data_IF_975493475915
#
_entry.id   IF_975493475915
#
_cell.length_a   1.000
_cell.length_b   1.000
_cell.length_c   1.000
_cell.angle_alpha   90.00
_cell.angle_beta   90.00
_cell.angle_gamma   90.00
#
_symmetry.space_group_name_H-M   'P 1'
#
loop_
_entity.id
_entity.type
_entity.pdbx_description
1 polymer ?
#
# COMPACT_ATOMS: atom_id res chain seq x y z
N UNK A 1 -20.09 -28.77 7.45
CA UNK A 1 -20.04 -27.30 7.32
C UNK A 1 -18.40 -27.11 7.55
N UNK A 2 -17.34 -27.13 6.46
CA UNK A 2 -16.06 -26.86 7.06
C UNK A 2 -15.60 -25.09 6.61
N UNK A 3 -15.38 -24.77 7.85
CA UNK A 3 -14.75 -23.05 8.37
C UNK A 3 -13.13 -23.25 7.37
N UNK A 4 -13.29 -23.11 6.00
CA UNK A 4 -12.51 -22.32 5.60
C UNK A 4 -12.01 -21.26 5.74
N UNK A 5 -11.59 -20.87 7.24
CA UNK A 5 -10.33 -19.38 7.36
C UNK A 5 -9.84 -19.45 6.10
N UNK A 6 -10.66 -18.55 5.50
CA UNK A 6 -9.12 -17.95 3.84
C UNK A 6 -8.29 -17.33 4.81
N UNK A 7 -6.46 -18.24 4.63
CA UNK A 7 -5.91 -16.91 5.71
C UNK A 7 -5.53 -16.16 4.19
N UNK A 8 -6.23 -14.85 4.92
CA UNK A 8 -6.21 -13.63 4.01
C UNK A 8 -4.92 -13.02 5.06
N UNK A 9 -4.09 -13.83 5.46
CA UNK A 9 -2.98 -12.98 6.22
C UNK A 9 -3.05 -11.56 5.64
N UNK A 10 -3.69 -10.77 6.55
CA UNK A 10 -3.39 -9.62 6.47
C UNK A 10 -1.92 -9.36 7.11
N UNK A 11 -1.07 -9.47 6.33
CA UNK A 11 0.50 -8.72 6.87
C UNK A 11 0.43 -7.76 7.67
N UNK A 12 0.88 -7.97 8.57
CA UNK A 12 0.18 -6.52 9.79
C UNK A 12 0.85 -5.42 9.27
N UNK A 13 -0.27 -5.09 8.99
CA UNK A 13 -0.49 -3.32 8.09
C UNK A 13 0.80 -2.10 9.11
N UNK A 14 2.01 -2.46 8.93
CA UNK A 14 2.87 -1.52 9.71
C UNK A 14 3.14 -0.87 8.94
N UNK A 15 3.33 0.67 9.77
CA UNK A 15 3.64 2.09 9.25
C UNK A 15 5.35 2.09 9.85
N UNK A 16 5.93 2.61 8.60
CA UNK A 16 7.46 2.74 9.28
C UNK A 16 7.59 4.33 8.84
N UNK A 17 7.71 4.71 10.30
CA UNK A 17 7.94 6.11 10.33
C UNK A 17 9.45 6.66 10.54
N UNK A 18 10.08 7.18 9.03
CA UNK A 18 11.76 7.40 8.94
C UNK A 18 11.78 8.57 8.66
N UNK A 19 12.21 9.56 9.78
CA UNK A 19 12.47 11.04 10.09
C UNK A 19 13.53 11.29 10.82
N UNK A 20 14.52 12.56 10.42
CA UNK A 20 15.72 12.34 11.16
C UNK A 20 15.69 13.07 12.75
N UNK A 21 14.30 14.20 12.82
CA UNK A 21 14.09 15.05 13.97
C UNK A 21 13.59 14.05 14.95
N UNK A 22 14.08 13.79 16.19
CA UNK A 22 13.61 13.22 17.12
C UNK A 22 12.59 13.40 17.68
N UNK A 23 11.77 14.68 17.44
CA UNK A 23 11.09 15.52 18.17
C UNK A 23 9.68 15.50 17.28
N UNK A 24 9.58 15.42 15.48
CA UNK A 24 8.51 15.13 14.90
C UNK A 24 8.24 13.79 14.79
N UNK A 25 9.11 12.77 15.06
CA UNK A 25 9.46 11.34 14.82
C UNK A 25 8.41 10.79 15.98
N UNK A 26 9.03 10.89 17.23
CA UNK A 26 8.11 10.87 18.29
C UNK A 26 6.31 11.44 18.47
N UNK A 27 6.09 12.64 17.71
CA UNK A 27 5.01 13.24 17.86
C UNK A 27 4.17 12.43 16.50
N UNK A 28 4.98 11.83 15.33
CA UNK A 28 3.81 11.23 14.50
C UNK A 28 3.99 9.66 14.81
N UNK A 29 4.99 9.26 15.47
CA UNK A 29 4.90 7.60 15.78
C UNK A 29 3.83 7.75 17.34
N UNK A 30 3.66 8.72 18.34
CA UNK A 30 2.55 8.94 18.88
C UNK A 30 0.95 8.81 18.25
N UNK A 31 0.66 9.31 17.33
CA UNK A 31 -0.40 9.37 16.50
C UNK A 31 -0.87 8.04 15.82
N UNK A 32 0.25 7.48 15.16
CA UNK A 32 0.26 6.70 14.23
C UNK A 32 -0.29 5.06 15.36
N UNK A 33 0.44 5.20 16.66
CA UNK A 33 0.31 4.00 17.28
C UNK A 33 -1.04 3.92 17.84
N UNK A 34 -1.78 4.88 17.54
CA UNK A 34 -3.41 4.59 18.15
C UNK A 34 -4.11 3.74 17.46
N UNK A 35 -3.79 3.56 16.03
CA UNK A 35 -4.67 2.49 15.25
C UNK A 35 -3.81 1.64 14.62
N UNK A 36 -2.00 1.80 14.30
CA UNK A 36 -1.39 0.88 13.43
C UNK A 36 0.28 0.34 14.49
N UNK A 37 0.38 -0.68 14.16
CA UNK A 37 2.06 -1.17 14.92
C UNK A 37 2.93 -0.13 13.77
N UNK A 38 3.79 0.41 14.70
CA UNK A 38 4.53 1.46 14.28
C UNK A 38 6.11 1.32 14.14
N UNK A 39 7.30 1.05 13.54
CA UNK A 39 8.20 0.62 13.15
C UNK A 39 9.06 2.38 13.26
N UNK A 40 9.91 2.64 13.74
CA UNK A 40 10.95 3.98 13.12
C UNK A 40 12.59 3.52 12.54
N UNK A 41 12.59 4.66 11.68
CA UNK A 41 14.39 4.79 11.36
C UNK A 41 14.35 6.42 11.46
N UNK A 42 15.50 6.25 11.25
CA UNK A 42 16.03 8.08 11.24
C UNK A 42 16.88 8.38 10.38
N UNK A 43 17.34 7.21 9.25
CA UNK A 43 18.01 7.53 8.14
C UNK A 43 17.48 6.48 7.15
N UNK A 44 17.80 6.77 5.35
CA UNK A 44 17.52 5.43 4.58
C UNK A 44 18.11 4.35 4.63
N UNK A 45 19.27 4.30 5.40
CA UNK A 45 19.29 2.99 5.92
C UNK A 45 18.93 1.52 7.15
N UNK A 46 18.61 2.58 7.40
CA UNK A 46 17.79 1.91 9.00
C UNK A 46 16.23 1.58 8.33
N UNK A 47 15.96 2.34 7.11
CA UNK A 47 14.46 2.55 6.43
C UNK A 47 14.54 1.17 6.48
N UNK A 48 15.35 1.15 5.24
CA UNK A 48 15.75 0.04 3.81
C UNK A 48 15.84 -1.67 4.77
N UNK A 49 16.27 -1.70 5.75
CA UNK A 49 16.39 -2.73 6.52
C UNK A 49 15.41 -2.91 7.25
N UNK A 50 14.11 -2.14 7.57
CA UNK A 50 13.23 -2.15 8.58
C UNK A 50 12.10 -2.66 7.59
N UNK A 51 12.21 -2.24 6.40
CA UNK A 51 11.74 -2.69 5.21
C UNK A 51 11.44 -4.40 4.94
N UNK A 52 9.92 -4.87 5.19
CA UNK A 52 9.52 -6.35 4.95
C UNK A 52 8.47 -6.45 4.48
N UNK A 53 7.60 -7.76 4.25
CA UNK A 53 6.49 -7.66 3.75
C UNK A 53 4.92 -7.12 4.65
N UNK A 54 5.48 -6.74 5.93
CA UNK A 54 4.35 -6.19 6.60
C UNK A 54 4.53 -4.69 6.67
N UNK A 55 5.49 -4.15 5.97
CA UNK A 55 5.63 -2.50 6.09
C UNK A 55 4.55 -2.22 5.03
N UNK A 56 3.11 -1.89 5.35
CA UNK A 56 2.62 -1.17 4.39
C UNK A 56 2.75 0.25 3.98
N UNK A 57 2.96 1.30 4.93
CA UNK A 57 3.11 2.79 4.66
C UNK A 57 4.36 3.23 5.16
N UNK A 58 5.25 3.95 4.75
CA UNK A 58 6.43 4.85 4.79
C UNK A 58 6.18 5.85 4.98
N UNK A 59 6.79 6.98 6.13
CA UNK A 59 6.38 7.98 6.54
C UNK A 59 7.65 8.71 6.38
N UNK A 60 7.85 9.86 5.84
CA UNK A 60 8.82 10.95 5.62
C UNK A 60 8.65 12.14 6.07
N UNK A 61 9.95 12.64 6.29
CA UNK A 61 10.18 14.51 6.28
C UNK A 61 10.76 14.35 4.92
N UNK A 62 10.21 15.46 4.36
CA UNK A 62 10.77 15.42 2.64
C UNK A 62 11.95 16.45 2.66
N UNK A 63 11.92 17.38 4.47
CA UNK A 63 13.44 18.03 4.20
C UNK A 63 14.71 16.61 4.40
N UNK A 64 14.41 15.91 4.88
CA UNK A 64 15.74 14.79 5.08
C UNK A 64 16.15 14.26 3.59
N UNK A 65 15.21 14.81 2.82
CA UNK A 65 15.38 13.85 1.32
C UNK A 65 15.57 11.91 1.69
N UNK A 66 15.11 11.44 2.39
CA UNK A 66 15.23 10.37 2.31
C UNK A 66 13.90 9.48 1.43
N UNK A 67 12.88 10.36 1.47
CA UNK A 67 12.08 9.79 -0.04
C UNK A 67 12.93 9.32 -0.80
N UNK A 68 13.83 10.01 -1.55
CA UNK A 68 14.45 9.96 -2.70
C UNK A 68 15.67 8.28 -2.43
N UNK A 69 15.74 8.13 -1.81
CA UNK A 69 16.29 6.62 -1.24
C UNK A 69 15.53 5.71 -0.95
N UNK A 70 14.78 5.85 -0.91
CA UNK A 70 13.64 4.58 -0.49
C UNK A 70 12.72 3.94 -1.87
N UNK A 71 13.43 2.70 -2.48
CA UNK A 71 12.80 2.43 -4.03
C UNK A 71 11.14 2.61 -3.61
N UNK A 72 10.60 3.55 -4.89
CA UNK A 72 9.36 3.30 -5.25
C UNK A 72 8.76 1.45 -5.83
N UNK A 73 8.39 0.65 -4.87
CA UNK A 73 7.41 -0.16 -5.19
C UNK A 73 7.20 -0.42 -6.63
N UNK A 74 7.90 -1.30 -7.41
CA UNK A 74 7.17 -1.67 -8.86
C UNK A 74 6.69 -2.51 -8.45
N UNK A 75 5.64 -2.97 -9.28
CA UNK A 75 3.97 -3.68 -9.41
C UNK A 75 4.16 -4.73 -9.38
N UNK A 76 5.34 -5.80 -9.19
CA UNK A 76 6.07 -6.78 -9.07
C UNK A 76 6.62 -7.12 -7.77
N UNK A 77 6.98 -5.89 -7.19
CA UNK A 77 7.93 -5.99 -5.97
C UNK A 77 7.33 -5.45 -4.79
N UNK A 78 7.36 -5.77 -3.17
CA UNK A 78 6.50 -5.69 -2.15
C UNK A 78 5.86 -3.73 -2.04
N UNK A 79 4.31 -3.91 -2.47
CA UNK A 79 4.02 -3.01 -2.35
C UNK A 79 3.84 -2.28 -1.05
N UNK A 80 4.47 -1.27 -0.95
CA UNK A 80 4.03 -0.44 -0.01
C UNK A 80 3.67 1.32 0.04
N UNK A 81 3.10 2.23 0.14
CA UNK A 81 2.93 3.39 -0.13
C UNK A 81 3.87 4.55 1.09
N UNK A 82 3.87 5.79 0.07
CA UNK A 82 5.35 6.47 0.88
C UNK A 82 4.29 8.07 1.22
N UNK A 83 4.01 8.39 2.33
CA UNK A 83 3.88 9.87 2.59
C UNK A 83 4.75 10.34 2.88
N UNK A 84 4.65 11.91 2.20
CA UNK A 84 5.63 12.55 2.74
C UNK A 84 4.83 13.84 3.24
N UNK A 85 5.94 14.52 4.92
CA UNK A 85 5.55 15.30 5.63
C UNK A 85 6.35 16.49 4.88
N UNK A 86 5.77 17.80 4.75
CA UNK A 86 6.23 18.83 3.83
C UNK A 86 5.76 20.56 4.85
N UNK A 87 6.73 21.03 4.65
CA UNK A 87 6.42 22.25 5.00
C UNK A 87 5.24 23.10 4.33
N UNK A 88 4.66 24.25 4.71
CA UNK A 88 3.20 24.55 4.14
C UNK A 88 3.93 25.69 2.93
N UNK A 89 5.00 25.83 3.02
CA UNK A 89 5.73 26.62 1.83
C UNK A 89 6.18 25.94 0.84
N UNK A 90 5.77 24.79 0.54
CA UNK A 90 5.76 23.53 -0.10
C UNK A 90 4.65 23.36 -1.17
N UNK A 91 4.48 23.56 -2.12
CA UNK A 91 3.45 22.69 -2.92
C UNK A 91 3.96 21.67 -3.43
N UNK A 92 3.10 20.53 -3.15
CA UNK A 92 3.14 19.20 -3.10
C UNK A 92 2.28 18.83 -4.03
N UNK A 93 1.90 19.33 -5.17
CA UNK A 93 1.45 18.57 -6.40
C UNK A 93 2.10 18.51 -7.37
N UNK A 94 3.11 18.45 -7.28
CA UNK A 94 4.33 18.08 -8.41
C UNK A 94 4.76 17.27 -7.95
N UNK A 95 4.35 16.16 -6.49
CA UNK A 95 5.02 15.25 -5.98
C UNK A 95 3.79 14.24 -6.49
N UNK A 96 5.34 12.82 -6.67
CA UNK A 96 4.43 11.54 -6.88
C UNK A 96 4.16 10.65 -5.25
N UNK A 97 4.12 11.01 -4.21
CA UNK A 97 3.76 10.90 -3.36
C UNK A 97 2.28 11.91 -3.01
N UNK A 98 2.19 11.11 -1.88
CA UNK A 98 1.25 11.65 -0.87
C UNK A 98 1.38 12.74 0.10
N UNK A 99 0.97 14.00 0.22
CA UNK A 99 2.14 15.13 0.90
C UNK A 99 0.77 15.05 2.15
N UNK A 100 1.14 15.01 2.80
CA UNK A 100 0.94 15.96 4.89
C UNK A 100 1.62 17.16 5.06
N UNK A 101 0.47 18.30 4.74
CA UNK A 101 0.86 19.72 5.03
C UNK A 101 1.84 19.47 6.82
N UNK A 102 2.71 20.56 6.78
CA UNK A 102 2.79 20.99 8.36
C UNK A 102 2.19 22.44 8.40
N UNK A 103 1.37 22.35 9.97
CA UNK A 103 1.65 21.46 11.33
C UNK A 103 0.60 20.07 11.31
N UNK A 104 1.61 19.26 11.77
CA UNK A 104 0.79 17.94 11.23
C UNK A 104 -0.52 17.33 12.24
N UNK A 105 -1.80 18.03 11.88
CA UNK A 105 -2.93 17.49 12.17
C UNK A 105 -3.08 15.81 12.44
N UNK A 106 -3.00 15.30 13.68
CA UNK A 106 -3.37 13.83 13.72
C UNK A 106 -4.21 13.14 12.60
N UNK A 107 -5.74 13.80 12.94
CA UNK A 107 -6.66 13.52 12.31
C UNK A 107 -6.20 13.12 10.32
N UNK A 108 -5.89 14.22 10.11
CA UNK A 108 -4.99 14.46 8.48
C UNK A 108 -4.15 13.18 8.52
N UNK A 109 -3.21 12.89 9.12
CA UNK A 109 -1.90 12.07 8.99
C UNK A 109 -2.46 10.54 8.87
N UNK A 110 -3.68 10.72 10.49
CA UNK A 110 -4.56 8.94 10.26
C UNK A 110 -5.16 8.75 8.73
N UNK A 111 -5.70 9.72 8.51
CA UNK A 111 -6.66 9.78 7.42
C UNK A 111 -5.89 9.10 6.14
N UNK A 112 -4.55 10.14 5.57
CA UNK A 112 -4.04 9.80 4.67
C UNK A 112 -3.33 7.94 5.17
N UNK A 113 -2.66 8.12 6.21
CA UNK A 113 -1.85 6.25 6.07
C UNK A 113 -3.01 5.63 5.99
N UNK A 114 -4.43 5.51 6.51
CA UNK A 114 -5.48 4.71 6.36
C UNK A 114 -6.03 4.42 5.16
N UNK A 115 -5.71 5.24 4.09
CA UNK A 115 -6.24 5.89 2.94
C UNK A 115 -5.13 5.21 1.48
N UNK A 116 -3.80 5.04 1.97
CA UNK A 116 -2.43 4.47 1.57
C UNK A 116 -2.39 3.12 1.98
N UNK A 117 -3.03 2.28 2.76
CA UNK A 117 -3.11 1.43 3.36
C UNK A 117 -3.98 0.57 2.50
N UNK A 118 -5.54 0.88 2.32
CA UNK A 118 -6.32 0.20 1.63
C UNK A 118 -6.00 0.05 0.30
N UNK A 119 -5.24 1.19 -0.50
CA UNK A 119 -4.38 1.24 -1.79
C UNK A 119 -3.59 -0.01 -2.40
N UNK A 120 -2.62 -0.03 -1.01
CA UNK A 120 -1.72 -1.47 -1.07
C UNK A 120 -2.24 -2.84 -0.74
N UNK A 121 -3.71 -2.75 0.06
CA UNK A 121 -4.28 -3.93 0.73
C UNK A 121 -5.21 -4.35 -0.97
N UNK A 122 -5.25 -3.37 -1.42
CA UNK A 122 -6.53 -3.79 -3.25
C UNK A 122 -5.38 -4.10 -3.84
N UNK A 123 -3.67 -3.48 -4.07
CA UNK A 123 -3.41 -4.23 -4.92
C UNK A 123 -2.87 -5.30 -4.65
N UNK A 124 -2.13 -5.64 -3.08
CA UNK A 124 -2.04 -7.14 -3.05
C UNK A 124 -3.09 -7.99 -3.38
N UNK A 125 -4.15 -7.99 -3.10
CA UNK A 125 -6.02 -8.80 -3.11
C UNK A 125 -5.76 -8.70 -4.92
N UNK A 126 -5.78 -7.22 -5.83
CA UNK A 126 -5.96 -7.55 -7.52
C UNK A 126 -4.72 -8.71 -7.97
N UNK A 127 -3.46 -8.93 -6.97
CA UNK A 127 -2.29 -9.58 -7.69
C UNK A 127 -2.58 -11.21 -7.58
N UNK A 128 -3.07 -11.50 -5.88
CA UNK A 128 -3.70 -12.44 -5.81
C UNK A 128 -4.96 -12.85 -6.60
N UNK A 129 -5.66 -11.83 -6.85
CA UNK A 129 -6.73 -12.53 -7.53
C UNK A 129 -6.60 -13.25 -9.21
N UNK A 130 -5.74 -12.36 -9.68
CA UNK A 130 -5.26 -12.97 -11.07
C UNK A 130 -4.07 -14.13 -10.87
N UNK A 131 -3.34 -14.22 -9.94
CA UNK A 131 -2.99 -15.52 -9.56
C UNK A 131 -4.13 -17.00 -9.59
N UNK A 132 -4.88 -16.70 -8.72
CA UNK A 132 -5.82 -17.96 -9.10
C UNK A 132 -6.67 -17.45 -9.98
N UNK A 133 -6.66 -16.50 -10.71
CA UNK A 133 -7.65 -16.16 -12.08
C UNK A 133 -6.75 -17.67 -12.78
N UNK A 134 -5.25 -17.26 -13.25
CA UNK A 134 -4.73 -18.09 -13.51
C UNK A 134 -4.61 -19.70 -13.21
N UNK A 135 -4.91 -19.98 -12.00
CA UNK A 135 -4.77 -21.21 -11.71
C UNK A 135 -6.29 -21.86 -12.10
N UNK A 136 -7.50 -21.24 -11.97
CA UNK A 136 -8.92 -21.52 -12.64
C UNK A 136 -8.96 -21.80 -13.79
N UNK A 137 -7.88 -20.92 -14.94
CA UNK A 137 -8.01 -20.98 -16.74
C UNK A 137 -7.40 -22.52 -16.74
N UNK A 138 -5.79 -22.93 -15.76
CA UNK A 138 -5.46 -23.87 -15.98
C UNK A 138 -6.16 -25.03 -15.67
N UNK A 139 -7.10 -25.53 -14.51
CA UNK A 139 -7.60 -26.37 -13.90
C UNK A 139 -8.71 -26.20 -14.66
N UNK A 140 -9.39 -25.26 -15.27
CA UNK A 140 -10.42 -25.67 -15.98
C UNK A 140 -10.80 -26.21 -17.79
N UNK A 141 -9.17 -25.55 -18.15
CA UNK A 141 -9.07 -26.47 -19.18
C UNK A 141 -8.16 -27.79 -19.13
N UNK A 142 -7.98 -28.59 -18.35
CA UNK A 142 -6.70 -29.28 -18.16
C UNK A 142 -8.09 -30.75 -18.59
N UNK A 143 -7.05 -31.70 -19.12
CA UNK A 143 -8.04 -33.01 -19.49
C UNK A 143 -8.07 -34.10 -18.14
N UNK A 144 -7.60 -34.06 -17.47
CA UNK A 144 -8.36 -34.12 -15.76
C UNK A 144 -8.59 -33.13 -15.24
N UNK A 145 -9.77 -32.67 -15.37
CA UNK A 145 -10.77 -31.59 -15.01
C UNK A 145 -11.33 -32.31 -13.15
N UNK A 146 -11.06 -32.08 -12.64
CA UNK A 146 -11.78 -31.82 -10.91
C UNK A 146 -12.35 -30.81 -10.62
N UNK A 147 -13.91 -31.20 -10.88
CA UNK A 147 -14.98 -30.48 -10.73
C UNK A 147 -15.06 -29.50 -9.33
N UNK A 148 -14.60 -30.02 -8.13
CA UNK A 148 -14.65 -30.24 -7.11
C UNK A 148 -13.53 -28.99 -6.97
N UNK A 149 -12.07 -28.88 -7.50
CA UNK A 149 -11.10 -27.88 -7.75
C UNK A 149 -11.53 -26.80 -8.06
N UNK A 150 -12.55 -27.34 -9.48
CA UNK A 150 -12.49 -26.08 -10.24
C UNK A 150 -14.17 -24.79 -8.98
N UNK A 151 -14.23 -25.43 -8.55
CA UNK A 151 -15.41 -25.21 -8.16
C UNK A 151 -15.31 -24.06 -6.85
N UNK A 152 -13.70 -24.90 -5.99
CA UNK A 152 -13.03 -24.12 -5.27
C UNK A 152 -12.74 -22.66 -5.44
N UNK A 153 -12.05 -22.68 -6.52
CA UNK A 153 -11.30 -21.47 -7.57
C UNK A 153 -12.32 -21.01 -7.92
N UNK A 154 -13.28 -20.63 -8.33
CA UNK A 154 -14.22 -19.72 -8.54
C UNK A 154 -14.89 -19.45 -7.05
N UNK A 155 -15.00 -20.01 -5.98
CA UNK A 155 -15.32 -19.42 -4.83
C UNK A 155 -14.60 -18.34 -4.14
N UNK A 156 -13.33 -19.11 -4.24
CA UNK A 156 -12.08 -18.15 -4.00
C UNK A 156 -12.38 -16.52 -4.84
N UNK A 157 -11.90 -16.67 -6.15
CA UNK A 157 -12.29 -15.40 -7.03
C UNK A 157 -13.62 -14.73 -6.83
N UNK A 158 -15.15 -15.14 -6.68
CA UNK A 158 -15.93 -14.57 -6.11
C UNK A 158 -15.81 -13.76 -5.04
N UNK A 159 -15.33 -14.16 -3.80
CA UNK A 159 -15.37 -14.09 -2.55
C UNK A 159 -13.89 -12.66 -2.50
N UNK A 160 -13.20 -13.00 -3.07
CA UNK A 160 -12.08 -12.03 -3.64
C UNK A 160 -12.70 -10.84 -4.73
N UNK A 161 -13.65 -10.57 -5.46
CA UNK A 161 -14.10 -9.87 -6.08
C UNK A 161 -14.98 -8.84 -4.82
N UNK A 162 -15.50 -9.68 -4.48
CA UNK A 162 -16.34 -8.73 -3.52
C UNK A 162 -15.85 -8.13 -2.29
N UNK A 163 -14.61 -8.17 -2.31
CA UNK A 163 -13.35 -7.64 -1.19
C UNK A 163 -12.92 -6.52 -1.87
N UNK A 164 -12.41 -6.72 -3.12
CA UNK A 164 -12.05 -5.66 -4.20
C UNK A 164 -13.00 -4.48 -4.19
N UNK A 165 -14.27 -4.96 -4.51
CA UNK A 165 -15.45 -3.70 -4.46
C UNK A 165 -15.67 -2.96 -3.55
N UNK A 166 -15.66 -3.95 -2.05
CA UNK A 166 -15.63 -3.24 -0.69
C UNK A 166 -14.41 -2.35 -0.57
N UNK A 167 -13.08 -2.50 -0.82
CA UNK A 167 -11.82 -1.50 -0.45
C UNK A 167 -12.16 -0.45 -1.99
N UNK A 168 -12.62 -0.50 -3.61
CA UNK A 168 -12.48 0.48 -4.61
C UNK A 168 -13.83 1.23 -3.60
N UNK A 169 -14.94 0.75 -3.15
CA UNK A 169 -15.84 1.93 -2.54
C UNK A 169 -15.21 2.74 -1.45
N UNK A 170 -14.22 2.32 -0.76
CA UNK A 170 -13.74 2.94 0.48
C UNK A 170 -12.30 3.94 -0.25
N UNK A 171 -12.13 4.04 -1.75
CA UNK A 171 -11.21 4.75 -2.50
C UNK A 171 -11.99 6.22 -2.76
N UNK A 172 -11.46 6.97 -2.93
CA UNK A 172 -11.78 8.16 -3.66
C UNK A 172 -11.40 8.09 -4.95
N UNK A 173 -12.42 9.00 -6.18
CA UNK A 173 -11.98 8.84 -7.93
C UNK A 173 -11.03 8.67 -8.82
N UNK A 174 -9.57 9.07 -7.40
CA UNK A 174 -8.35 9.27 -7.96
C UNK A 174 -7.43 8.31 -7.78
N UNK A 175 -7.68 8.08 -6.13
CA UNK A 175 -7.30 6.67 -5.77
C UNK A 175 -7.75 5.27 -6.56
N UNK A 176 -9.06 5.45 -6.52
CA UNK A 176 -9.25 4.03 -7.29
C UNK A 176 -9.01 4.09 -8.93
N UNK A 177 -9.07 5.37 -9.20
CA UNK A 177 -7.64 4.97 -10.72
C UNK A 177 -6.76 4.95 -10.84
N UNK A 178 -5.86 5.45 -9.58
CA UNK A 178 -4.60 4.92 -9.26
C UNK A 178 -4.02 3.44 -9.23
N UNK A 179 -5.20 2.93 -8.52
CA UNK A 179 -4.80 1.58 -8.04
C UNK A 179 -5.00 0.97 -9.14
N UNK A 180 -6.38 1.09 -9.81
CA UNK A 180 -6.28 0.27 -11.22
C UNK A 180 -5.83 0.09 -12.09
N UNK A 181 -5.34 1.22 -12.75
CA UNK A 181 -4.42 1.48 -13.85
C UNK A 181 -3.03 1.68 -13.27
N UNK A 182 -2.85 1.80 -12.35
CA UNK A 182 -1.56 1.93 -12.09
C UNK A 182 -1.00 3.65 -12.27
N UNK A 183 -0.23 4.00 -11.18
CA UNK A 183 0.13 5.70 -11.74
C UNK A 183 1.03 5.80 -12.89
N UNK A 184 0.42 6.67 -13.21
CA UNK A 184 0.88 7.11 -14.80
C UNK A 184 2.19 7.14 -14.50
N UNK A 185 3.09 6.07 -15.14
CA UNK A 185 4.59 6.32 -15.61
C UNK A 185 4.18 7.74 -15.84
N UNK A 186 5.20 9.30 -15.02
CA UNK A 186 5.34 10.36 -15.77
C UNK A 186 6.58 10.25 -16.37
N UNK A 187 6.68 9.69 -17.72
CA UNK A 187 7.52 9.59 -18.78
C UNK A 187 7.92 11.13 -18.64
N UNK A 188 9.60 11.28 -18.23
CA UNK A 188 9.71 12.93 -18.20
C UNK A 188 9.64 13.51 -19.68
N UNK A 189 9.16 14.43 -20.00
CA UNK A 189 9.05 14.78 -21.08
C UNK A 189 10.00 15.27 -21.69
N UNK A 190 10.27 15.10 -23.38
CA UNK A 190 11.69 15.08 -24.06
C UNK A 190 12.11 16.18 -24.29
N UNK A 191 13.51 16.40 -23.42
CA UNK A 191 14.68 17.36 -23.83
C UNK A 191 13.94 18.15 -25.08
N UNK A 192 13.76 19.50 -24.88
CA UNK A 192 13.91 20.16 -26.08
C UNK A 192 14.73 21.32 -26.07
#
# INVERSE_FOLDING_TARGET
MSNAAFDISVTDNVVLVCIDDDGCRQRVTAVLREEWPVRTAIDAEAALDSLDEAVSVVVVDARDGIEQSIPRPQRDERPFELAALVDESVDGTDRAVECVTKPISPETLRATVERLQRRVEYDQLLGRYYAVASEYAAAASGHQREPEAVSELKGRLSAMRTRLDELADGLDDHDAFSVALGAPDETEPPDE
#
